data_IF_129120572812
#
_entry.id   IF_129120572812
#
_cell.length_a   1.000
_cell.length_b   1.000
_cell.length_c   1.000
_cell.angle_alpha   90.00
_cell.angle_beta   90.00
_cell.angle_gamma   90.00
#
_symmetry.space_group_name_H-M   'P 1'
#
loop_
_entity.id
_entity.type
_entity.pdbx_description
1 polymer ?
#
# COMPACT_ATOMS: atom_id res chain seq x y z
N UNK A 1 -15.01 -13.30 5.86
CA UNK A 1 -16.21 -14.32 5.60
C UNK A 1 -16.09 -14.34 4.37
N UNK A 2 -15.92 -15.58 3.45
CA UNK A 2 -16.07 -16.50 2.30
C UNK A 2 -16.22 -15.73 1.01
N UNK A 3 -17.18 -15.17 0.86
CA UNK A 3 -17.79 -14.99 0.33
C UNK A 3 -19.62 -16.18 0.01
N UNK A 4 -20.77 -15.81 -0.90
CA UNK A 4 -21.37 -16.98 -1.44
C UNK A 4 -20.75 -17.98 -2.52
N UNK A 5 -21.54 -18.96 -2.65
CA UNK A 5 -20.96 -20.46 -3.52
C UNK A 5 -21.52 -19.97 -4.97
N UNK A 6 -20.32 -20.14 -5.87
CA UNK A 6 -20.74 -19.89 -7.42
C UNK A 6 -20.39 -21.06 -8.21
N UNK A 7 -19.49 -21.69 -7.60
CA UNK A 7 -18.99 -23.03 -8.16
C UNK A 7 -18.73 -24.19 -7.19
N UNK A 8 -19.05 -25.82 -7.56
CA UNK A 8 -18.20 -26.59 -6.82
C UNK A 8 -18.28 -28.10 -8.03
N UNK A 9 -17.07 -28.23 -7.23
CA UNK A 9 -16.34 -29.41 -8.78
C UNK A 9 -16.13 -30.80 -7.87
N UNK A 10 -15.79 -31.93 -8.11
CA UNK A 10 -15.71 -33.02 -7.25
C UNK A 10 -14.12 -32.90 -7.26
N UNK A 11 -13.16 -33.29 -6.04
CA UNK A 11 -11.87 -33.17 -6.47
C UNK A 11 -11.24 -34.18 -7.48
N UNK A 12 -11.57 -35.22 -6.95
CA UNK A 12 -11.73 -36.22 -7.92
C UNK A 12 -12.64 -37.31 -8.67
N UNK A 13 -13.11 -36.86 -9.53
CA UNK A 13 -13.99 -37.76 -10.28
C UNK A 13 -13.86 -39.31 -10.13
N UNK A 14 -14.89 -40.02 -9.95
CA UNK A 14 -14.95 -41.46 -10.00
C UNK A 14 -14.60 -41.82 -8.45
N UNK A 15 -14.47 -40.73 -7.61
CA UNK A 15 -13.83 -41.13 -5.94
C UNK A 15 -14.88 -40.83 -4.93
N UNK A 16 -15.67 -41.31 -4.41
CA UNK A 16 -16.85 -41.37 -3.23
C UNK A 16 -16.00 -41.47 -2.13
N UNK A 17 -14.77 -39.79 -2.03
CA UNK A 17 -14.31 -39.87 -1.06
C UNK A 17 -14.94 -37.86 -0.27
N UNK A 18 -15.90 -37.38 -1.05
CA UNK A 18 -17.02 -36.74 -0.72
C UNK A 18 -16.05 -35.28 -0.84
N UNK A 19 -14.86 -35.46 -0.76
CA UNK A 19 -14.38 -34.00 -1.39
C UNK A 19 -14.33 -33.27 -2.30
N UNK A 20 -14.61 -31.56 -2.23
CA UNK A 20 -14.97 -30.97 -3.19
C UNK A 20 -14.20 -29.79 -3.61
N UNK A 21 -14.04 -29.29 -4.46
CA UNK A 21 -13.57 -27.61 -4.52
C UNK A 21 -14.50 -26.84 -4.60
N UNK A 22 -14.69 -25.89 -4.02
CA UNK A 22 -15.94 -24.73 -3.98
C UNK A 22 -15.22 -23.33 -4.64
N UNK A 23 -15.50 -22.89 -5.46
CA UNK A 23 -15.20 -20.98 -6.19
C UNK A 23 -16.52 -20.70 -5.33
N UNK A 24 -15.69 -19.35 -5.02
CA UNK A 24 -16.54 -18.38 -4.35
C UNK A 24 -16.94 -17.28 -4.97
N UNK A 25 -17.57 -15.99 -4.56
CA UNK A 25 -17.80 -14.68 -5.17
C UNK A 25 -16.96 -13.78 -4.69
N UNK A 26 -15.78 -14.27 -3.86
CA UNK A 26 -14.79 -13.16 -3.52
C UNK A 26 -13.51 -13.92 -4.31
N UNK A 27 -13.51 -14.34 -5.00
CA UNK A 27 -12.26 -14.52 -5.58
C UNK A 27 -11.18 -16.03 -4.82
N UNK A 28 -11.86 -16.43 -3.77
CA UNK A 28 -11.19 -17.54 -3.09
C UNK A 28 -11.38 -19.23 -3.57
N UNK A 29 -10.85 -20.46 -3.56
CA UNK A 29 -11.08 -21.40 -3.78
C UNK A 29 -10.90 -22.15 -2.52
N UNK A 30 -12.19 -22.80 -1.70
CA UNK A 30 -11.98 -23.64 -0.68
C UNK A 30 -11.91 -24.90 -1.29
N UNK A 31 -11.17 -26.29 -0.53
CA UNK A 31 -11.27 -27.24 -0.27
C UNK A 31 -11.60 -28.06 0.49
N UNK A 32 -12.81 -29.31 0.51
CA UNK A 32 -13.17 -29.70 2.01
C UNK A 32 -14.45 -31.07 1.47
N UNK A 33 -15.09 -31.08 2.50
CA UNK A 33 -16.41 -32.09 2.28
C UNK A 33 -17.42 -31.65 3.09
N UNK A 34 -18.50 -32.42 2.88
CA UNK A 34 -19.69 -32.29 3.97
C UNK A 34 -19.49 -32.21 5.25
N UNK A 35 -18.61 -33.10 5.31
CA UNK A 35 -18.26 -33.93 6.68
C UNK A 35 -17.16 -33.58 7.41
N UNK A 36 -16.34 -32.72 6.55
CA UNK A 36 -15.27 -31.61 6.92
C UNK A 36 -14.71 -29.98 6.82
N UNK A 37 -14.53 -29.44 7.79
CA UNK A 37 -14.22 -28.10 7.16
C UNK A 37 -13.56 -27.45 5.44
N UNK A 38 -14.17 -26.98 5.38
CA UNK A 38 -13.62 -26.00 4.26
C UNK A 38 -12.23 -25.15 4.58
N UNK A 39 -10.99 -25.29 4.01
CA UNK A 39 -10.13 -24.51 3.84
C UNK A 39 -9.83 -23.56 2.77
N UNK A 40 -9.19 -22.51 2.65
CA UNK A 40 -8.34 -21.88 1.51
C UNK A 40 -7.44 -22.44 1.49
N UNK A 41 -7.46 -22.90 -0.55
CA UNK A 41 -6.51 -23.37 -1.06
C UNK A 41 -6.05 -22.21 -1.93
N UNK A 42 -6.50 -21.08 -2.24
CA UNK A 42 -6.32 -20.12 -3.34
C UNK A 42 -7.20 -18.79 -2.60
N UNK A 43 -6.26 -17.83 -3.25
CA UNK A 43 -6.76 -16.26 -2.54
C UNK A 43 -6.24 -15.41 -3.40
N UNK A 44 -7.29 -14.74 -3.87
CA UNK A 44 -7.60 -13.71 -5.55
C UNK A 44 -7.66 -12.51 -4.58
N UNK A 45 -7.32 -11.22 -5.16
CA UNK A 45 -8.23 -9.60 -4.90
C UNK A 45 -9.24 -10.32 -5.44
N UNK A 46 -10.66 -9.81 -5.04
CA UNK A 46 -11.85 -9.67 -5.79
C UNK A 46 -11.95 -8.30 -6.16
N UNK A 47 -11.67 -7.37 -6.17
CA UNK A 47 -12.11 -5.94 -6.63
C UNK A 47 -10.11 -5.48 -7.44
N UNK A 48 -10.09 -4.23 -7.68
CA UNK A 48 -8.97 -3.00 -8.45
C UNK A 48 -8.09 -3.48 -7.45
N UNK A 49 -6.77 -3.78 -7.50
CA UNK A 49 -6.02 -3.94 -6.40
C UNK A 49 -4.83 -2.52 -7.11
N UNK A 50 -4.14 -1.50 -5.78
CA UNK A 50 -3.61 -0.76 -6.21
C UNK A 50 -2.30 -0.58 -5.06
N UNK A 51 -2.47 -1.09 -3.93
CA UNK A 51 -1.02 -1.29 -3.04
C UNK A 51 -0.39 -2.19 -3.34
N UNK A 52 0.98 -1.95 -3.20
CA UNK A 52 1.72 -3.47 -3.44
C UNK A 52 3.08 -2.52 -2.95
N UNK A 53 3.56 -3.43 -1.86
CA UNK A 53 4.96 -2.96 -0.97
C UNK A 53 5.71 -3.67 -0.97
N UNK A 54 6.83 -3.72 -0.94
CA UNK A 54 8.29 -4.67 -0.60
C UNK A 54 8.65 -4.72 0.59
N UNK A 55 8.84 -5.88 1.15
CA UNK A 55 9.52 -6.13 1.93
C UNK A 55 10.66 -5.51 2.21
N UNK A 56 11.58 -4.66 3.05
CA UNK A 56 12.86 -4.24 2.49
C UNK A 56 14.17 -5.44 2.49
N UNK A 57 13.98 -6.38 3.42
CA UNK A 57 15.23 -7.03 3.90
C UNK A 57 14.54 -8.96 3.31
N UNK A 58 12.98 -8.92 3.35
CA UNK A 58 12.82 -9.96 3.19
C UNK A 58 11.94 -10.63 2.03
N UNK A 59 11.94 -11.45 0.93
CA UNK A 59 10.95 -12.19 -0.04
C UNK A 59 10.03 -12.47 0.00
N UNK A 60 9.23 -10.82 0.92
CA UNK A 60 7.72 -11.19 1.07
C UNK A 60 7.41 -9.88 0.13
N UNK A 61 5.83 -9.86 -0.09
CA UNK A 61 4.96 -8.62 -0.89
C UNK A 61 3.82 -8.27 -0.07
N UNK A 62 3.40 -7.01 -0.05
CA UNK A 62 2.08 -7.18 0.41
C UNK A 62 1.42 -5.98 -0.46
N UNK A 63 0.00 -6.92 -0.56
CA UNK A 63 -1.14 -6.33 -1.60
C UNK A 63 -2.40 -5.59 -0.75
N UNK A 64 -2.91 -4.81 -1.61
CA UNK A 64 -3.89 -4.03 -0.86
C UNK A 64 -4.94 -3.67 -1.89
N UNK A 65 -6.27 -3.56 -2.05
CA UNK A 65 -6.95 -3.39 -2.83
C UNK A 65 -8.78 -2.71 -2.27
N UNK A 66 -9.39 -2.52 -2.99
CA UNK A 66 -10.98 -2.30 -2.88
C UNK A 66 -11.99 -3.64 -2.86
N UNK A 67 -11.34 -4.62 -2.63
CA UNK A 67 -11.95 -5.33 -1.81
C UNK A 67 -11.80 -5.57 -0.44
N UNK A 68 -11.11 -4.79 0.37
CA UNK A 68 -11.15 -3.99 1.36
C UNK A 68 -9.99 -5.65 2.35
N UNK A 69 -9.12 -6.07 1.45
CA UNK A 69 -8.20 -7.23 1.86
C UNK A 69 -6.89 -6.56 1.54
N UNK A 70 -5.94 -6.59 2.77
CA UNK A 70 -4.28 -6.55 2.79
C UNK A 70 -4.08 -7.81 2.89
N UNK A 71 -3.20 -8.34 1.44
CA UNK A 71 -2.51 -9.91 1.83
C UNK A 71 -1.29 -9.49 1.98
N UNK A 72 -0.30 -10.82 2.38
CA UNK A 72 1.16 -10.68 2.70
C UNK A 72 1.58 -12.40 1.89
N UNK A 73 2.81 -12.27 0.93
CA UNK A 73 2.81 -13.04 0.06
C UNK A 73 4.41 -13.44 -0.07
N UNK A 74 4.40 -14.82 -0.17
CA UNK A 74 5.98 -15.40 -0.35
C UNK A 74 6.19 -15.37 -1.53
N UNK A 75 6.75 -15.54 -2.96
CA UNK A 75 6.42 -15.53 -4.45
C UNK A 75 4.61 -15.57 -4.27
N UNK A 76 4.32 -16.89 -4.83
CA UNK A 76 3.29 -17.20 -5.12
C UNK A 76 2.05 -17.50 -3.97
N UNK A 77 3.10 -17.61 -2.41
CA UNK A 77 2.33 -18.62 -1.35
C UNK A 77 1.84 -17.62 -0.94
N UNK A 78 0.35 -17.49 -0.39
CA UNK A 78 -0.39 -16.06 0.41
C UNK A 78 0.15 -17.01 2.04
N UNK A 79 0.55 -15.92 2.70
CA UNK A 79 1.33 -15.88 4.23
C UNK A 79 -0.07 -15.70 5.11
N UNK A 80 -0.91 -14.46 4.91
CA UNK A 80 -2.20 -14.24 5.68
C UNK A 80 -2.73 -13.11 4.73
N UNK A 81 -4.41 -12.58 5.21
CA UNK A 81 -5.16 -11.93 4.87
C UNK A 81 -5.43 -11.16 5.67
N UNK A 82 -5.48 -9.82 5.88
CA UNK A 82 -6.60 -9.05 6.82
C UNK A 82 -7.90 -8.58 5.91
N UNK A 83 -8.94 -8.92 6.43
CA UNK A 83 -10.40 -8.12 6.01
C UNK A 83 -9.86 -6.97 6.97
N UNK A 84 -10.11 -5.71 6.17
CA UNK A 84 -10.54 -4.24 7.12
C UNK A 84 -11.47 -3.91 6.57
N UNK A 85 -12.36 -2.91 7.00
CA UNK A 85 -13.28 -1.92 7.37
C UNK A 85 -13.76 -0.91 5.95
N UNK A 86 -12.02 -0.29 5.26
CA UNK A 86 -12.04 0.38 4.32
C UNK A 86 -11.41 0.11 2.68
N UNK A 87 -11.22 0.75 1.80
CA UNK A 87 -10.84 0.16 0.53
C UNK A 87 -9.21 0.60 0.73
N UNK A 88 -8.37 0.25 0.76
CA UNK A 88 -6.80 0.39 0.33
C UNK A 88 -5.94 0.52 -0.57
N UNK A 89 -5.91 2.37 -1.35
CA UNK A 89 -5.07 2.40 -2.64
C UNK A 89 -3.71 2.27 -2.05
N UNK A 90 -2.77 2.73 -0.97
CA UNK A 90 -1.30 2.74 -1.09
C UNK A 90 -1.34 1.91 0.22
N UNK A 91 0.23 1.13 -0.20
CA UNK A 91 0.91 0.51 1.23
C UNK A 91 2.17 0.76 1.10
N UNK A 92 2.82 0.74 1.67
CA UNK A 92 4.30 0.87 2.31
C UNK A 92 4.61 -0.24 3.64
N UNK A 93 5.88 -0.75 3.62
CA UNK A 93 6.59 -1.62 4.63
C UNK A 93 7.28 -0.28 5.20
N UNK A 94 7.22 -0.21 6.71
CA UNK A 94 8.20 0.36 7.51
C UNK A 94 9.76 -0.08 7.02
N UNK A 95 10.77 0.76 6.66
CA UNK A 95 12.04 0.35 6.95
C UNK A 95 12.50 -0.74 7.54
N UNK A 96 12.42 -0.60 8.67
CA UNK A 96 12.47 -1.96 9.88
C UNK A 96 12.06 -3.22 9.46
N UNK A 97 10.61 -3.12 8.35
CA UNK A 97 10.07 -4.55 7.82
C UNK A 97 9.26 -4.84 8.89
N UNK A 98 9.23 -4.43 9.91
CA UNK A 98 7.86 -4.84 11.09
C UNK A 98 6.55 -4.38 11.00
N UNK A 99 6.39 -3.58 10.67
CA UNK A 99 5.38 -2.75 10.44
C UNK A 99 4.93 -2.68 8.91
N UNK A 100 3.68 -2.43 8.26
CA UNK A 100 3.21 -1.95 7.23
C UNK A 100 2.09 -0.91 7.75
N UNK A 101 2.01 0.06 7.03
CA UNK A 101 1.52 1.08 7.03
C UNK A 101 0.32 1.22 5.33
N UNK A 102 -0.89 1.19 5.99
CA UNK A 102 -1.98 1.45 4.33
C UNK A 102 -2.52 2.64 4.44
N UNK A 103 -2.95 3.06 2.81
CA UNK A 103 -3.92 4.89 2.90
C UNK A 103 -4.96 3.82 2.47
N UNK A 104 -6.10 4.50 3.20
CA UNK A 104 -7.93 4.73 2.20
C UNK A 104 -7.80 4.67 1.59
N UNK A 105 -9.08 4.83 0.90
CA UNK A 105 -10.08 5.40 -0.35
C UNK A 105 -10.59 7.21 0.25
N UNK A 106 -10.92 6.35 1.94
CA UNK A 106 -11.53 7.53 2.66
C UNK A 106 -10.36 8.48 3.30
N UNK A 107 -9.53 8.45 3.61
CA UNK A 107 -8.30 9.18 4.40
C UNK A 107 -8.21 8.66 5.32
N UNK A 108 -8.33 7.48 5.89
CA UNK A 108 -7.60 6.82 7.02
C UNK A 108 -6.13 6.24 6.51
N UNK A 109 -5.32 6.03 7.49
CA UNK A 109 -3.78 5.04 7.70
C UNK A 109 -4.50 4.20 8.77
N UNK A 110 -4.04 2.71 8.15
CA UNK A 110 -3.88 2.16 8.81
C UNK A 110 -2.53 1.20 9.24
N UNK A 111 -2.40 0.91 10.64
CA UNK A 111 -0.96 0.38 10.99
C UNK A 111 -1.46 -1.35 11.27
N UNK A 112 -0.61 -1.91 10.31
CA UNK A 112 -0.32 -3.86 10.90
C UNK A 112 0.79 -3.87 11.10
N UNK A 113 0.63 -5.23 11.62
CA UNK A 113 1.80 -5.76 12.75
C UNK A 113 2.47 -6.43 11.04
N UNK A 114 3.82 -6.97 10.25
CA UNK A 114 3.81 -7.21 9.16
C UNK A 114 3.97 -8.90 9.15
N UNK A 115 4.23 -9.48 10.26
CA UNK A 115 3.96 -10.39 10.62
C UNK A 115 2.69 -11.44 10.69
N UNK A 116 1.79 -10.79 11.36
CA UNK A 116 0.85 -11.26 12.08
C UNK A 116 -0.46 -10.81 11.23
N UNK A 117 -0.36 -9.62 10.11
CA UNK A 117 -1.54 -8.77 9.71
C UNK A 117 -2.60 -8.35 10.41
N UNK A 118 -1.97 -8.83 11.82
CA UNK A 118 -2.85 -7.71 12.86
C UNK A 118 -3.18 -6.43 12.92
N UNK A 119 -4.22 -6.22 12.77
CA UNK A 119 -4.29 -4.33 13.27
C UNK A 119 -3.89 -3.89 14.38
N UNK A 120 -2.88 -2.85 13.92
CA UNK A 120 -2.25 -1.97 15.58
C UNK A 120 -2.77 -0.80 15.59
N UNK A 121 -3.12 0.02 14.96
CA UNK A 121 -4.00 1.33 14.75
C UNK A 121 -4.59 1.83 13.89
N UNK A 122 -5.45 2.64 14.05
CA UNK A 122 -6.42 3.49 12.29
C UNK A 122 -6.30 4.44 13.11
N UNK A 123 -5.63 5.63 11.88
CA UNK A 123 -5.54 7.11 12.05
C UNK A 123 -6.27 7.41 11.10
N UNK A 124 -7.22 8.99 11.36
CA UNK A 124 -7.72 9.85 10.62
C UNK A 124 -7.02 10.94 10.23
N UNK A 125 -6.07 10.93 9.09
CA UNK A 125 -5.06 11.69 8.36
C UNK A 125 -6.16 13.02 7.77
N UNK A 126 -6.91 12.50 6.58
CA UNK A 126 -7.88 13.71 6.16
C UNK A 126 -9.38 13.20 5.68
N UNK A 127 -9.98 13.77 5.14
CA UNK A 127 -11.25 14.19 4.04
C UNK A 127 -11.24 12.94 2.92
N UNK A 128 -10.30 12.60 2.92
CA UNK A 128 -10.21 12.13 1.03
C UNK A 128 -9.34 11.30 0.51
N UNK A 129 -9.01 10.73 -0.46
CA UNK A 129 -8.47 9.27 -0.38
C UNK A 129 -6.54 9.55 -0.08
N UNK A 130 -6.19 8.64 0.44
CA UNK A 130 -4.72 8.79 0.34
C UNK A 130 -4.17 7.75 -0.69
N UNK A 131 -3.44 8.37 -1.77
CA UNK A 131 -2.97 8.05 -2.91
C UNK A 131 -1.57 6.98 -3.36
N UNK A 132 -0.99 7.73 -2.12
CA UNK A 132 0.63 7.74 -2.51
C UNK A 132 1.02 7.64 -0.57
N UNK A 133 1.83 6.68 -0.53
CA UNK A 133 3.01 6.38 0.78
C UNK A 133 4.26 6.25 1.23
N UNK A 134 4.85 6.88 1.83
CA UNK A 134 6.30 6.80 1.47
C UNK A 134 7.15 7.05 2.92
N UNK A 135 7.68 6.39 3.54
CA UNK A 135 8.65 6.75 4.56
C UNK A 135 10.28 7.40 4.12
N UNK A 136 10.66 8.03 4.89
CA UNK A 136 11.96 9.06 4.71
C UNK A 136 13.10 7.41 4.42
N UNK A 137 14.27 8.38 3.93
CA UNK A 137 15.87 6.90 4.29
C UNK A 137 15.69 7.02 5.65
N UNK A 138 15.31 7.95 6.70
CA UNK A 138 15.42 7.51 8.40
C UNK A 138 14.48 6.78 8.75
N UNK A 139 13.52 6.57 8.07
CA UNK A 139 12.26 5.83 8.88
C UNK A 139 11.51 6.65 9.97
N UNK A 140 12.26 7.22 10.28
CA UNK A 140 11.47 8.37 11.12
C UNK A 140 10.11 9.33 11.15
N UNK A 141 10.15 9.21 9.52
CA UNK A 141 9.07 10.28 9.02
C UNK A 141 8.24 9.65 7.65
N UNK A 142 6.78 9.45 7.48
CA UNK A 142 6.22 9.24 6.87
C UNK A 142 5.29 10.18 5.80
N UNK A 143 5.02 10.39 4.46
CA UNK A 143 4.53 11.40 4.09
C UNK A 143 3.38 10.61 3.21
N UNK A 144 2.29 11.36 3.52
CA UNK A 144 1.47 10.52 2.62
C UNK A 144 0.32 11.62 1.76
N UNK A 145 0.69 11.40 0.53
CA UNK A 145 0.12 12.38 -0.54
C UNK A 145 -1.43 11.85 -0.57
N UNK A 146 -2.54 13.03 -0.71
CA UNK A 146 -3.73 13.08 -1.16
C UNK A 146 -4.30 13.38 -2.15
N UNK A 147 -5.66 12.78 -2.30
CA UNK A 147 -6.50 13.58 -3.79
C UNK A 147 -6.93 14.97 -3.24
N UNK A 148 -6.78 15.14 -2.53
CA UNK A 148 -6.96 16.86 -1.60
C UNK A 148 -5.62 17.53 -2.37
N UNK A 149 -4.63 17.30 -3.24
CA UNK A 149 -3.75 18.20 -3.39
C UNK A 149 -2.46 18.15 -2.20
N UNK A 150 -2.97 17.64 -0.86
CA UNK A 150 -2.06 17.66 -0.06
C UNK A 150 -1.02 16.79 1.04
N UNK A 151 0.27 16.98 1.26
CA UNK A 151 0.80 16.37 1.76
C UNK A 151 0.66 16.10 2.92
N UNK A 152 0.42 14.99 3.99
CA UNK A 152 0.60 14.92 5.38
C UNK A 152 1.86 14.39 5.63
N UNK A 153 2.26 14.69 6.61
CA UNK A 153 3.39 14.43 7.58
C UNK A 153 3.35 13.75 8.58
N UNK A 154 3.97 12.65 8.90
CA UNK A 154 3.44 12.44 10.74
C UNK A 154 5.34 11.91 10.60
N UNK A 155 5.66 11.73 11.89
CA UNK A 155 6.84 11.43 13.26
C UNK A 155 6.18 9.74 13.13
N UNK A 156 6.98 9.06 13.21
CA UNK A 156 7.09 7.32 13.06
C UNK A 156 7.94 7.29 14.66
N UNK A 157 7.65 6.02 15.32
CA UNK A 157 8.03 5.79 16.35
C UNK A 157 7.58 4.34 16.92
N UNK A 158 8.74 3.84 17.70
CA UNK A 158 8.64 2.08 17.80
C UNK A 158 8.24 1.22 16.40
N UNK A 159 9.36 1.71 16.12
CA UNK A 159 9.73 0.70 14.32
C UNK A 159 8.52 0.85 13.63
N UNK A 160 7.69 1.32 13.50
CA UNK A 160 6.59 1.91 12.54
C UNK A 160 5.02 1.57 13.07
N UNK A 161 4.95 1.95 14.49
CA UNK A 161 3.93 1.16 15.38
C UNK A 161 3.05 2.34 15.59
N UNK A 162 4.34 3.33 15.76
CA UNK A 162 3.25 4.48 16.97
C UNK A 162 3.74 6.02 15.55
N UNK A 163 2.28 6.73 15.06
CA UNK A 163 2.12 8.07 14.31
C UNK A 163 2.01 9.09 14.93
N UNK A 164 2.17 10.25 14.81
CA UNK A 164 1.67 11.19 15.74
C UNK A 164 2.16 12.43 14.60
N UNK A 165 1.02 13.05 14.48
CA UNK A 165 0.83 13.88 13.14
C UNK A 165 1.92 15.25 13.16
N UNK A 166 2.61 15.48 12.17
CA UNK A 166 3.85 16.63 12.27
C UNK A 166 3.20 18.04 12.24
N UNK A 167 3.32 17.89 10.45
CA UNK A 167 3.12 18.80 9.66
C UNK A 167 2.19 18.53 8.10
N UNK A 168 1.89 19.79 7.18
CA UNK A 168 0.74 19.54 6.28
C UNK A 168 1.68 20.34 5.46
N UNK A 169 1.29 19.96 4.26
CA UNK A 169 2.29 20.90 2.70
C UNK A 169 0.77 20.88 2.20
N UNK A 170 0.68 21.97 1.43
CA UNK A 170 -0.79 22.13 1.07
C UNK A 170 -0.09 22.71 -0.75
N UNK A 171 -1.09 21.87 -1.66
CA UNK A 171 -1.18 21.74 -3.11
C UNK A 171 -2.25 22.57 -3.28
N UNK A 172 -2.36 22.18 -4.82
CA UNK A 172 -3.55 22.16 -5.66
C UNK A 172 -4.44 21.53 -6.10
N UNK A 173 -3.36 20.31 -6.98
CA UNK A 173 -4.01 19.39 -7.93
C UNK A 173 -3.86 17.75 -6.99
N UNK A 174 -4.90 17.05 -7.49
CA UNK A 174 -4.59 15.59 -6.97
C UNK A 174 -3.19 15.23 -6.98
N UNK A 175 -2.86 14.33 -6.05
CA UNK A 175 -1.93 13.60 -5.55
C UNK A 175 -1.59 12.19 -6.46
N UNK A 176 -1.09 11.89 -7.04
CA UNK A 176 -0.98 10.41 -7.02
C UNK A 176 0.48 9.24 -6.85
N UNK A 177 1.37 10.13 -6.74
CA UNK A 177 2.91 9.47 -6.64
C UNK A 177 3.83 10.18 -5.73
N UNK A 178 4.62 9.85 -4.89
CA UNK A 178 5.77 10.44 -4.15
C UNK A 178 7.36 9.70 -3.82
N UNK A 179 8.12 10.14 -3.80
CA UNK A 179 9.37 9.68 -3.45
C UNK A 179 10.02 10.99 -2.82
N UNK A 180 10.54 10.12 -1.57
CA UNK A 180 11.55 10.81 -0.76
C UNK A 180 13.20 11.79 -1.57
N UNK A 181 13.75 12.16 -1.19
CA UNK A 181 14.97 12.32 -1.00
C UNK A 181 16.30 11.77 -0.24
N UNK A 182 17.18 11.41 -0.72
CA UNK A 182 17.59 10.48 -0.17
C UNK A 182 18.38 11.46 1.08
N UNK A 183 18.80 12.76 1.53
CA UNK A 183 18.85 13.72 2.73
C UNK A 183 17.44 14.00 3.23
N UNK A 184 16.31 13.64 2.94
CA UNK A 184 14.98 13.58 3.68
C UNK A 184 14.72 15.08 3.92
N UNK A 185 15.18 16.09 2.92
CA UNK A 185 14.96 17.13 2.79
C UNK A 185 13.66 17.36 1.89
N UNK A 186 13.33 16.84 0.51
CA UNK A 186 12.73 17.18 -0.79
C UNK A 186 11.64 16.15 -0.67
N UNK A 187 10.77 15.96 -1.33
CA UNK A 187 10.08 15.33 -1.78
C UNK A 187 9.20 15.87 -3.10
N UNK A 188 9.51 14.78 -4.23
CA UNK A 188 8.98 14.93 -5.17
C UNK A 188 7.28 14.26 -5.41
N UNK A 189 6.43 14.50 -6.05
CA UNK A 189 5.31 14.05 -6.52
C UNK A 189 4.66 14.33 -7.82
N UNK A 190 4.05 13.27 -8.41
CA UNK A 190 3.36 13.45 -9.74
C UNK A 190 1.84 13.74 -9.22
N UNK A 191 1.30 14.63 -10.35
CA UNK A 191 -0.42 14.70 -9.80
C UNK A 191 -0.87 13.77 -11.01
N UNK A 192 -2.15 13.61 -10.19
CA UNK A 192 -2.98 13.20 -11.52
C UNK A 192 -3.13 13.54 -13.49
N UNK A 193 -2.52 14.94 -13.55
CA UNK A 193 -2.04 15.30 -14.35
C UNK A 193 -1.11 15.45 -15.36
N UNK A 194 -0.22 14.60 -14.29
CA UNK A 194 0.90 14.33 -14.62
C UNK A 194 1.85 15.50 -14.58
N UNK A 195 1.88 16.60 -13.73
CA UNK A 195 2.70 17.20 -13.71
C UNK A 195 3.62 16.60 -12.24
N UNK A 196 4.93 17.08 -12.60
CA UNK A 196 5.95 17.16 -11.30
C UNK A 196 6.28 18.01 -10.68
N UNK A 197 6.01 18.14 -9.53
CA UNK A 197 5.87 19.21 -8.08
C UNK A 197 7.05 18.73 -7.08
N UNK A 198 7.71 19.68 -6.70
CA UNK A 198 8.81 19.48 -5.80
C UNK A 198 8.47 20.43 -4.60
N UNK A 199 8.72 19.69 -3.30
CA UNK A 199 8.66 20.50 -1.69
C UNK A 199 9.67 20.21 -0.92
N UNK A 200 9.80 21.27 -0.10
CA UNK A 200 10.87 21.32 0.80
C UNK A 200 9.71 21.24 2.09
N UNK A 201 10.39 19.89 2.90
CA UNK A 201 9.36 19.44 3.70
C UNK A 201 10.05 20.30 5.09
N UNK A 202 10.94 21.28 5.01
CA UNK A 202 11.56 22.05 6.20
C UNK A 202 10.67 23.12 6.52
N UNK A 203 10.93 23.70 4.74
CA UNK A 203 10.40 25.03 4.93
C UNK A 203 8.79 24.82 4.64
N UNK A 204 7.75 23.58 4.52
CA UNK A 204 6.69 23.28 4.20
C UNK A 204 5.74 24.31 3.10
N UNK A 205 6.59 24.08 2.25
CA UNK A 205 6.18 24.52 1.03
C UNK A 205 6.30 24.34 -0.46
N UNK A 206 6.25 24.44 -1.59
CA UNK A 206 6.63 23.98 -2.97
C UNK A 206 8.23 24.44 -3.42
N UNK A 207 8.88 23.91 -3.57
CA UNK A 207 10.17 24.13 -4.22
C UNK A 207 10.23 24.36 -5.52
N UNK A 208 10.45 25.51 -6.11
CA UNK A 208 10.21 25.86 -7.22
C UNK A 208 11.19 25.79 -8.46
N UNK A 209 12.41 25.74 -7.78
CA UNK A 209 13.62 26.28 -8.91
C UNK A 209 14.14 24.81 -9.30
N UNK A 210 13.82 24.06 -10.56
CA UNK A 210 13.85 22.96 -11.51
C UNK A 210 15.69 22.70 -11.52
N UNK A 211 16.38 23.73 -11.66
CA UNK A 211 17.67 23.21 -11.29
C UNK A 211 18.08 22.65 -10.29
N UNK A 212 17.78 23.22 -9.00
CA UNK A 212 18.20 22.74 -7.69
C UNK A 212 17.54 21.13 -7.35
N UNK A 213 16.13 21.16 -8.20
CA UNK A 213 15.56 19.76 -8.00
C UNK A 213 16.59 18.78 -9.32
N UNK A 214 17.01 18.72 -10.27
CA UNK A 214 17.34 18.42 -11.58
C UNK A 214 18.49 17.52 -10.59
N UNK A 215 19.54 17.55 -9.55
CA UNK A 215 20.82 17.30 -8.64
C UNK A 215 20.26 16.46 -7.84
N UNK A 216 19.14 16.77 -7.33
CA UNK A 216 18.54 16.21 -6.16
C UNK A 216 18.87 14.48 -6.65
N UNK A 217 19.40 13.83 -5.30
CA UNK A 217 19.22 12.39 -5.50
C UNK A 217 18.01 12.10 -4.55
N UNK A 218 16.99 11.06 -5.27
CA UNK A 218 16.27 10.60 -4.97
C UNK A 218 15.96 9.14 -4.24
N UNK A 219 15.29 9.01 -2.96
CA UNK A 219 15.58 7.67 -2.65
C UNK A 219 14.59 6.68 -2.94
N UNK A 220 14.00 6.94 -3.74
CA UNK A 220 13.15 5.87 -4.60
C UNK A 220 12.19 6.70 -5.97
N UNK A 221 12.33 5.45 -6.76
CA UNK A 221 12.12 5.81 -8.21
C UNK A 221 10.64 5.30 -8.46
N UNK A 222 9.34 5.86 -7.71
CA UNK A 222 7.90 5.35 -7.68
C UNK A 222 7.20 6.20 -8.47
N UNK A 223 7.68 7.65 -9.09
CA UNK A 223 7.20 8.88 -9.76
C UNK A 223 7.81 8.30 -11.20
N UNK A 224 6.56 8.18 -11.82
CA UNK A 224 6.79 8.00 -13.09
C UNK A 224 7.04 9.47 -14.19
N UNK A 225 6.61 10.52 -13.47
CA UNK A 225 7.32 11.86 -14.24
C UNK A 225 8.73 12.62 -13.60
N UNK A 226 9.58 12.36 -14.03
CA UNK A 226 11.05 13.07 -13.25
C UNK A 226 11.98 12.67 -14.07
N UNK A 227 13.26 13.42 -13.94
CA UNK A 227 14.65 13.95 -14.13
C UNK A 227 14.97 12.08 -14.67
N UNK A 228 15.19 11.75 -14.17
CA UNK A 228 15.78 10.25 -13.96
C UNK A 228 15.25 9.10 -14.46
N UNK A 229 13.86 9.12 -14.69
CA UNK A 229 13.02 8.17 -14.82
C UNK A 229 12.27 8.83 -16.35
N UNK A 230 12.48 10.06 -16.99
CA UNK A 230 12.29 10.17 -18.72
C UNK A 230 13.24 9.37 -19.35
N UNK A 231 12.67 8.69 -20.80
CA UNK A 231 13.51 8.29 -21.64
C UNK A 231 14.74 8.88 -21.94
N UNK A 232 15.84 8.57 -21.79
CA UNK A 232 17.03 9.76 -22.77
C UNK A 232 16.26 9.31 -24.36
N UNK A 233 15.88 10.32 -24.97
CA UNK A 233 16.05 11.23 -26.23
C UNK A 233 17.45 10.85 -26.80
N UNK A 234 18.41 9.68 -27.30
CA UNK A 234 18.76 10.07 -27.83
C UNK A 234 18.92 10.40 -29.19
#
# INVERSE_FOLDING_TARGET
>A
MTGGVRSIYPQRPGRNDGNIYVGTTRNIILEGSLQRRFNQVVFGHGRQLWGLAVHPDDEVFATAGHDKNIALWRRHKLLWTTQVGFECICIAFHPFGVALAAGSSDGHLLVLAADTGAAVATLRVCGSPLSCIGYNPTAETVAMGSQNGSIYLFRVSRDGFSYKKSNKIRGTQPLVQLDWSSDNRFLQTVTQDYDLVFWDVKALSSEKSPLVMKDVKWHTHNCTVGYMVSGNYF
#
